data_IF_869683726241
#
_entry.id   IF_869683726241
#
_cell.length_a   1.000
_cell.length_b   1.000
_cell.length_c   1.000
_cell.angle_alpha   90.00
_cell.angle_beta   90.00
_cell.angle_gamma   90.00
#
_symmetry.space_group_name_H-M   'P 1'
#
loop_
_entity.id
_entity.type
_entity.pdbx_description
1 polymer ?
#
# COMPACT_ATOMS: atom_id res chain seq x y z
N UNK A 1 -12.76 -84.90 -43.61
CA UNK A 1 -13.89 -83.97 -44.68
C UNK A 1 -14.81 -82.77 -43.45
N UNK A 2 -15.63 -83.10 -42.43
CA UNK A 2 -16.72 -82.49 -42.09
C UNK A 2 -15.71 -81.91 -40.92
N UNK A 3 -15.01 -82.69 -40.23
CA UNK A 3 -14.70 -82.44 -38.82
C UNK A 3 -13.49 -81.05 -39.48
N UNK A 4 -13.25 -80.89 -40.39
CA UNK A 4 -11.93 -79.44 -40.70
C UNK A 4 -12.88 -77.90 -41.10
N UNK A 5 -13.68 -78.68 -41.95
CA UNK A 5 -14.73 -77.58 -42.11
C UNK A 5 -15.25 -76.87 -40.54
N UNK A 6 -15.72 -77.65 -39.83
CA UNK A 6 -16.43 -76.81 -38.80
C UNK A 6 -15.49 -76.42 -37.71
N UNK A 7 -14.27 -77.12 -37.26
CA UNK A 7 -13.40 -76.40 -36.72
C UNK A 7 -13.15 -75.17 -37.68
N UNK A 8 -12.79 -75.02 -38.89
CA UNK A 8 -12.40 -73.75 -39.44
C UNK A 8 -13.32 -72.83 -39.40
N UNK A 9 -14.88 -73.20 -39.20
CA UNK A 9 -15.62 -71.88 -39.05
C UNK A 9 -15.74 -71.50 -37.25
N UNK A 10 -15.32 -72.66 -36.90
CA UNK A 10 -15.23 -72.26 -35.11
C UNK A 10 -13.79 -71.34 -34.89
N UNK A 11 -12.83 -71.82 -35.64
CA UNK A 11 -11.58 -70.59 -35.22
C UNK A 11 -11.90 -69.03 -35.85
N UNK A 12 -12.60 -69.37 -37.22
CA UNK A 12 -13.43 -68.13 -37.64
C UNK A 12 -14.13 -67.19 -36.51
N UNK A 13 -14.97 -68.02 -36.28
CA UNK A 13 -15.93 -67.30 -34.75
C UNK A 13 -15.26 -66.67 -33.83
N UNK A 14 -14.44 -67.53 -33.08
CA UNK A 14 -13.56 -67.34 -32.19
C UNK A 14 -12.36 -66.53 -32.66
N UNK A 15 -11.66 -66.37 -33.72
CA UNK A 15 -10.84 -65.26 -34.57
C UNK A 15 -11.32 -63.57 -33.96
N UNK A 16 -12.87 -63.88 -34.65
CA UNK A 16 -14.06 -62.47 -34.57
C UNK A 16 -13.98 -62.24 -33.64
N UNK A 17 -14.59 -62.53 -32.48
CA UNK A 17 -14.59 -62.72 -31.03
C UNK A 17 -13.26 -62.32 -30.48
N UNK A 18 -12.22 -62.71 -30.12
CA UNK A 18 -10.72 -62.76 -30.00
C UNK A 18 -10.72 -61.00 -30.16
N UNK A 19 -10.60 -60.72 -31.87
CA UNK A 19 -10.45 -59.46 -32.45
C UNK A 19 -11.34 -58.43 -31.85
N UNK A 20 -12.60 -58.44 -32.03
CA UNK A 20 -13.82 -57.65 -31.79
C UNK A 20 -12.89 -56.86 -29.63
N UNK A 21 -13.06 -58.29 -29.36
CA UNK A 21 -12.53 -57.72 -27.41
C UNK A 21 -11.18 -57.08 -27.34
N UNK A 22 -10.41 -57.47 -28.43
CA UNK A 22 -8.97 -56.76 -28.31
C UNK A 22 -9.61 -54.95 -29.24
N UNK A 23 -10.52 -54.89 -30.02
CA UNK A 23 -10.68 -53.41 -30.58
C UNK A 23 -11.55 -52.49 -29.45
N UNK A 24 -12.17 -53.36 -28.40
CA UNK A 24 -13.05 -52.80 -27.60
C UNK A 24 -11.83 -52.01 -26.46
N UNK A 25 -11.06 -53.01 -25.88
CA UNK A 25 -10.31 -52.84 -25.15
C UNK A 25 -9.05 -51.68 -25.69
N UNK A 26 -8.46 -51.66 -26.39
CA UNK A 26 -7.83 -50.61 -27.43
C UNK A 26 -8.60 -49.31 -27.44
N UNK A 27 -9.84 -49.40 -27.64
CA UNK A 27 -10.84 -48.03 -27.69
C UNK A 27 -11.27 -47.48 -26.27
N UNK A 28 -11.54 -48.26 -25.09
CA UNK A 28 -11.55 -48.11 -23.74
C UNK A 28 -10.06 -47.47 -23.84
N UNK A 29 -9.02 -48.01 -24.05
CA UNK A 29 -7.80 -47.04 -23.54
C UNK A 29 -7.37 -45.89 -23.97
N UNK A 30 -8.23 -45.62 -25.12
CA UNK A 30 -7.92 -44.41 -26.27
C UNK A 30 -8.52 -43.49 -25.40
N UNK A 31 -10.03 -43.70 -25.11
CA UNK A 31 -10.95 -43.01 -24.19
C UNK A 31 -10.52 -42.55 -23.16
N UNK A 32 -9.47 -43.13 -22.66
CA UNK A 32 -8.92 -42.87 -21.12
C UNK A 32 -7.69 -41.95 -21.43
N UNK A 33 -6.94 -42.40 -22.41
CA UNK A 33 -6.20 -41.46 -22.77
C UNK A 33 -6.22 -40.33 -23.07
N UNK A 34 -7.02 -40.28 -24.22
CA UNK A 34 -8.06 -38.62 -24.49
C UNK A 34 -8.65 -37.70 -23.48
N UNK A 35 -9.47 -38.87 -22.45
CA UNK A 35 -10.03 -37.99 -21.35
C UNK A 35 -8.37 -37.35 -20.46
N UNK A 36 -7.11 -38.09 -19.99
CA UNK A 36 -6.01 -37.67 -19.46
C UNK A 36 -5.38 -36.43 -19.99
N UNK A 37 -5.71 -36.44 -21.48
CA UNK A 37 -5.05 -35.50 -21.82
C UNK A 37 -5.78 -34.38 -21.59
N UNK A 38 -7.18 -34.42 -22.24
CA UNK A 38 -7.99 -32.82 -22.11
C UNK A 38 -7.75 -32.10 -20.58
N UNK A 39 -7.85 -33.53 -19.65
CA UNK A 39 -7.47 -33.03 -18.27
C UNK A 39 -6.18 -32.26 -18.10
N UNK A 40 -5.15 -32.88 -18.47
CA UNK A 40 -3.29 -31.98 -18.40
C UNK A 40 -3.74 -31.18 -19.04
N UNK A 41 -4.99 -30.43 -20.65
CA UNK A 41 -4.75 -29.66 -21.10
C UNK A 41 -5.55 -28.03 -20.35
N UNK A 42 -6.81 -28.89 -19.41
CA UNK A 42 -7.31 -27.68 -18.61
C UNK A 42 -6.77 -27.17 -17.48
N UNK A 43 -5.61 -28.30 -17.13
CA UNK A 43 -4.67 -28.08 -16.14
C UNK A 43 -3.61 -27.05 -16.64
N UNK A 44 -3.00 -26.93 -17.54
CA UNK A 44 -2.25 -26.25 -18.67
C UNK A 44 -2.68 -24.51 -18.68
N UNK A 45 -4.35 -25.01 -19.12
CA UNK A 45 -4.82 -23.36 -19.41
C UNK A 45 -5.26 -22.72 -18.14
N UNK A 46 -5.62 -23.57 -17.04
CA UNK A 46 -5.81 -23.02 -15.42
C UNK A 46 -4.06 -22.11 -15.23
N UNK A 47 -3.39 -22.95 -15.10
CA UNK A 47 -2.01 -22.86 -14.61
C UNK A 47 -1.67 -21.31 -15.39
N UNK A 48 -2.02 -21.21 -16.45
CA UNK A 48 -1.25 -20.20 -17.65
C UNK A 48 -2.17 -19.02 -17.09
N UNK A 49 -3.29 -19.30 -16.93
CA UNK A 49 -4.47 -17.97 -16.79
C UNK A 49 -3.87 -17.10 -15.01
N UNK A 50 -3.63 -18.71 -14.48
CA UNK A 50 -3.10 -17.85 -12.77
C UNK A 50 -1.68 -16.87 -13.10
N UNK A 51 -1.13 -17.65 -13.81
CA UNK A 51 -0.11 -16.83 -14.16
C UNK A 51 -0.21 -15.21 -14.86
N UNK A 52 -1.23 -15.83 -15.51
CA UNK A 52 -1.38 -14.28 -16.30
C UNK A 52 -1.83 -13.25 -15.64
N UNK A 53 -2.92 -13.97 -14.65
CA UNK A 53 -3.28 -12.72 -13.48
C UNK A 53 -2.81 -12.60 -12.02
N UNK A 54 -1.48 -13.49 -11.91
CA UNK A 54 -0.21 -12.92 -11.22
C UNK A 54 0.50 -11.80 -11.97
N UNK A 55 0.90 -11.49 -13.36
CA UNK A 55 1.48 -10.63 -13.82
C UNK A 55 0.76 -9.45 -13.86
N UNK A 56 -0.72 -9.79 -14.35
CA UNK A 56 -1.12 -8.37 -14.74
C UNK A 56 -1.66 -7.61 -13.14
N UNK A 57 -1.94 -8.42 -11.86
CA UNK A 57 -1.81 -7.94 -10.55
C UNK A 57 -0.38 -7.28 -10.03
N UNK A 58 1.25 -7.72 -10.66
CA UNK A 58 2.12 -7.58 -9.89
C UNK A 58 1.89 -5.75 -11.21
N UNK A 59 2.05 -6.23 -12.34
CA UNK A 59 1.81 -4.36 -13.42
C UNK A 59 0.88 -4.01 -12.70
N UNK A 60 -0.18 -3.92 -12.19
CA UNK A 60 -1.40 -3.09 -11.98
C UNK A 60 -0.86 -2.29 -10.85
N UNK A 61 -0.16 -3.02 -9.46
CA UNK A 61 0.29 -2.67 -8.34
C UNK A 61 1.59 -2.11 -8.54
N UNK A 62 2.65 -2.63 -9.39
CA UNK A 62 3.94 -1.54 -9.61
C UNK A 62 2.92 -0.43 -10.54
N UNK A 63 2.03 -0.13 -11.10
CA UNK A 63 1.38 1.19 -11.60
C UNK A 63 1.02 1.83 -10.65
N UNK A 64 0.17 1.42 -9.64
CA UNK A 64 -0.41 2.41 -8.83
C UNK A 64 0.76 2.69 -7.72
N UNK A 65 1.79 1.85 -7.48
CA UNK A 65 3.08 2.24 -6.55
C UNK A 65 3.71 3.18 -7.51
N UNK A 66 4.46 3.63 -8.59
CA UNK A 66 4.80 4.21 -9.55
C UNK A 66 3.61 5.99 -9.79
N UNK A 67 2.37 6.06 -9.78
CA UNK A 67 1.26 6.66 -10.07
C UNK A 67 1.62 7.36 -8.27
N UNK A 68 1.73 6.69 -7.23
CA UNK A 68 1.90 7.21 -5.68
C UNK A 68 3.03 7.76 -5.22
N UNK A 69 4.35 7.41 -6.18
CA UNK A 69 5.51 7.89 -6.38
C UNK A 69 5.46 9.49 -7.14
N UNK A 70 4.68 9.67 -8.36
CA UNK A 70 4.85 10.80 -9.36
C UNK A 70 3.84 11.86 -8.41
N UNK A 71 2.63 11.43 -8.09
CA UNK A 71 2.21 12.25 -6.77
C UNK A 71 2.67 12.69 -5.78
N UNK A 72 3.97 12.03 -4.93
CA UNK A 72 4.44 12.32 -3.98
C UNK A 72 5.71 13.21 -4.46
N UNK A 73 6.48 13.58 -5.59
CA UNK A 73 7.29 14.18 -6.21
C UNK A 73 6.74 15.40 -6.08
N UNK A 74 5.13 15.26 -7.11
CA UNK A 74 4.67 16.39 -7.21
C UNK A 74 4.48 17.35 -6.02
N UNK A 75 3.61 16.91 -5.39
CA UNK A 75 3.46 17.17 -3.45
C UNK A 75 4.93 17.48 -2.98
N UNK A 76 5.68 17.05 -3.06
CA UNK A 76 6.70 17.35 -2.56
C UNK A 76 7.52 18.60 -3.64
N UNK A 77 6.90 18.96 -4.43
CA UNK A 77 7.86 20.40 -5.71
C UNK A 77 6.89 21.54 -5.27
N UNK A 78 5.50 21.15 -4.98
CA UNK A 78 4.30 22.10 -4.79
C UNK A 78 4.87 22.69 -3.08
N UNK A 79 4.68 21.81 -2.22
CA UNK A 79 5.34 21.82 -0.25
C UNK A 79 6.59 23.25 -0.63
N UNK A 80 7.70 22.58 -1.38
CA UNK A 80 9.09 23.59 -1.82
C UNK A 80 9.07 24.68 -2.54
N UNK A 81 8.16 24.88 -3.21
CA UNK A 81 7.52 26.31 -3.91
C UNK A 81 7.19 27.28 -2.82
N UNK A 82 8.55 28.32 -3.08
CA UNK A 82 8.50 29.31 -2.33
C UNK A 82 7.01 30.35 -2.47
N UNK A 83 6.82 30.64 -1.34
CA UNK A 83 5.43 31.68 -1.68
C UNK A 83 5.73 33.28 -2.19
N UNK A 84 7.19 33.55 -2.09
CA UNK A 84 7.85 34.56 -2.82
C UNK A 84 8.40 34.24 -4.20
N UNK A 85 6.95 33.55 -4.91
CA UNK A 85 7.38 33.52 -6.08
C UNK A 85 7.06 34.50 -7.14
N UNK A 86 7.73 35.11 -7.72
CA UNK A 86 8.62 36.69 -8.31
C UNK A 86 7.55 37.14 -9.22
N UNK A 87 6.26 37.42 -9.42
CA UNK A 87 5.51 38.06 -10.36
C UNK A 87 4.79 38.83 -9.41
N UNK A 88 4.47 39.17 -8.53
CA UNK A 88 3.30 39.91 -7.76
C UNK A 88 4.36 40.78 -6.79
N UNK A 89 5.47 40.11 -6.09
CA UNK A 89 6.74 40.86 -5.33
C UNK A 89 7.60 41.81 -6.16
N UNK A 90 7.91 41.20 -7.39
CA UNK A 90 8.10 42.62 -8.44
C UNK A 90 7.45 43.84 -8.62
N UNK A 91 6.13 43.23 -8.83
CA UNK A 91 5.21 44.43 -9.38
C UNK A 91 5.23 45.41 -7.51
N UNK A 92 5.39 44.97 -6.77
CA UNK A 92 4.96 45.62 -5.35
C UNK A 92 6.20 46.54 -4.69
N UNK A 93 7.50 46.23 -5.74
CA UNK A 93 8.52 46.79 -4.98
C UNK A 93 8.91 47.67 -5.95
N UNK A 94 9.10 47.40 -7.33
CA UNK A 94 9.20 48.92 -8.18
C UNK A 94 8.10 49.55 -8.45
N UNK A 95 6.78 49.75 -7.23
CA UNK A 95 6.17 50.91 -7.25
C UNK A 95 6.93 52.29 -6.22
N UNK A 96 7.82 52.96 -6.99
CA UNK A 96 8.61 53.98 -5.80
C UNK A 96 7.51 55.01 -4.95
N UNK A 97 6.24 54.52 -5.16
CA UNK A 97 5.34 54.76 -3.94
C UNK A 97 4.78 53.99 -2.74
N UNK A 98 4.93 53.03 -3.15
CA UNK A 98 4.36 51.57 -2.20
C UNK A 98 5.74 50.53 -1.89
N UNK A 99 6.88 51.34 -2.21
CA UNK A 99 8.18 50.49 -1.53
C UNK A 99 8.08 50.23 -0.16
N UNK A 100 7.49 50.90 0.75
CA UNK A 100 7.46 50.95 2.57
C UNK A 100 6.48 49.68 3.01
N UNK A 101 5.51 49.67 1.96
CA UNK A 101 4.58 49.23 2.26
C UNK A 101 4.62 47.30 1.46
N UNK A 102 4.99 47.59 0.45
CA UNK A 102 5.84 46.45 0.23
C UNK A 102 6.87 45.59 0.93
N UNK A 103 8.01 46.36 1.49
CA UNK A 103 8.55 46.02 2.48
C UNK A 103 8.38 45.32 3.63
N UNK A 104 7.01 46.08 3.93
CA UNK A 104 6.33 45.15 4.98
C UNK A 104 5.32 44.03 4.95
N UNK A 105 4.50 43.80 3.33
CA UNK A 105 4.14 42.79 2.81
C UNK A 105 5.59 41.40 2.75
N UNK A 106 6.31 41.60 2.43
CA UNK A 106 7.90 40.93 2.68
C UNK A 106 7.90 40.09 3.64
N UNK A 107 8.14 41.41 4.64
CA UNK A 107 8.27 41.11 5.64
C UNK A 107 7.44 39.88 6.24
N UNK A 108 6.17 39.74 6.30
CA UNK A 108 4.86 39.11 6.85
C UNK A 108 4.70 37.79 5.80
N UNK A 109 5.07 38.24 4.46
CA UNK A 109 5.36 36.67 3.77
C UNK A 109 6.78 35.80 4.08
N UNK A 110 6.96 36.50 4.47
CA UNK A 110 8.80 36.04 4.89
C UNK A 110 8.57 35.02 6.36
N UNK A 111 7.84 36.39 7.13
CA UNK A 111 7.23 35.78 8.63
C UNK A 111 6.63 34.26 8.59
N UNK A 112 6.00 33.67 7.44
CA UNK A 112 4.75 33.10 7.01
C UNK A 112 5.60 31.76 7.04
N UNK A 113 6.96 32.04 5.42
CA UNK A 113 7.16 30.78 5.27
C UNK A 113 8.18 30.32 5.83
N UNK A 114 8.60 31.00 6.72
CA UNK A 114 9.67 30.81 7.82
C UNK A 114 8.89 29.99 9.18
N UNK A 115 7.88 30.47 9.44
CA UNK A 115 7.14 29.61 10.33
C UNK A 115 6.59 28.58 9.62
N UNK A 116 6.38 28.29 8.35
CA UNK A 116 5.80 27.00 7.80
C UNK A 116 6.55 26.11 7.45
N UNK A 117 8.18 26.37 7.48
CA UNK A 117 9.61 25.99 7.53
C UNK A 117 10.10 25.40 8.84
N UNK A 118 9.10 25.99 9.65
CA UNK A 118 9.64 25.70 11.12
C UNK A 118 9.05 24.64 11.91
N UNK A 119 7.47 24.34 11.69
CA UNK A 119 6.52 24.11 12.13
C UNK A 119 6.97 22.60 12.01
N UNK A 120 7.00 22.01 11.39
CA UNK A 120 7.69 20.63 10.88
C UNK A 120 8.51 19.88 12.20
N UNK A 121 9.77 20.87 12.31
CA UNK A 121 10.72 20.15 13.10
C UNK A 121 10.39 20.68 14.45
N UNK A 122 9.88 21.81 14.68
CA UNK A 122 9.03 22.14 16.00
C UNK A 122 8.19 21.14 16.62
N UNK A 123 7.15 20.80 15.73
CA UNK A 123 6.65 19.78 16.18
C UNK A 123 7.12 18.53 16.37
N UNK A 124 8.17 18.40 15.87
CA UNK A 124 8.82 16.89 15.66
C UNK A 124 9.85 16.96 17.13
N UNK A 125 10.72 18.23 17.48
CA UNK A 125 11.39 18.23 18.83
C UNK A 125 10.66 18.59 19.67
N UNK A 126 9.54 19.07 19.71
CA UNK A 126 8.68 19.40 20.55
C UNK A 126 7.86 18.12 21.71
N UNK A 127 7.40 16.91 20.55
CA UNK A 127 6.54 15.50 20.62
C UNK A 127 8.10 14.35 21.26
N UNK A 128 9.22 14.86 20.45
CA UNK A 128 10.31 13.76 21.27
C UNK A 128 10.83 14.33 22.50
N UNK A 129 10.70 15.61 22.79
CA UNK A 129 10.99 16.05 24.30
C UNK A 129 10.30 15.59 25.18
N UNK A 130 8.41 16.16 24.75
CA UNK A 130 7.67 15.39 25.84
C UNK A 130 7.36 14.06 25.66
N UNK A 131 8.02 13.39 24.70
CA UNK A 131 7.57 11.84 24.96
C UNK A 131 9.04 11.55 25.91
N UNK A 132 10.17 11.85 25.84
CA UNK A 132 11.26 11.48 26.32
C UNK A 132 10.47 12.12 28.18
N UNK A 133 10.55 13.07 27.84
CA UNK A 133 10.37 13.53 29.71
C UNK A 133 8.97 12.61 30.28
N UNK A 134 7.68 12.11 29.87
CA UNK A 134 7.00 11.73 30.49
C UNK A 134 7.44 9.79 30.28
N UNK A 135 8.37 9.39 29.52
CA UNK A 135 8.85 8.31 29.98
C UNK A 135 9.96 8.29 31.13
N UNK A 136 10.37 9.82 31.30
CA UNK A 136 11.21 9.58 32.94
C UNK A 136 10.63 9.94 34.05
N UNK A 137 9.50 10.69 33.93
CA UNK A 137 8.26 10.66 34.86
C UNK A 137 7.74 9.52 35.19
N UNK A 138 7.23 8.83 34.22
CA UNK A 138 6.65 7.25 34.43
C UNK A 138 8.56 6.47 34.88
N UNK A 139 9.22 6.48 34.82
CA UNK A 139 10.49 5.90 35.19
C UNK A 139 10.43 6.21 36.93
N UNK A 140 10.42 7.51 37.40
CA UNK A 140 10.59 8.22 38.70
C UNK A 140 9.56 7.56 39.40
N UNK A 141 7.92 7.50 38.93
CA UNK A 141 7.23 7.10 40.08
C UNK A 141 7.76 5.72 40.23
N UNK A 142 7.66 4.72 39.04
CA UNK A 142 7.99 3.32 39.67
C UNK A 142 9.02 2.88 40.48
N UNK A 143 9.90 3.57 40.27
CA UNK A 143 10.92 3.88 41.86
C UNK A 143 10.23 4.04 42.77
N UNK A 144 9.51 5.29 43.27
CA UNK A 144 9.48 5.52 44.20
C UNK A 144 8.27 4.61 44.96
N UNK A 145 7.16 3.98 43.76
CA UNK A 145 6.33 3.35 44.65
C UNK A 145 7.21 1.69 45.12
N UNK A 146 8.49 1.24 44.46
CA UNK A 146 9.17 0.40 44.87
C UNK A 146 10.07 0.44 46.02
N UNK A 147 10.71 1.89 46.41
CA UNK A 147 11.39 1.98 47.73
C UNK A 147 10.32 2.68 48.98
N UNK A 148 9.41 3.31 48.64
CA UNK A 148 8.57 3.62 49.82
C UNK A 148 7.18 3.43 50.01
N UNK A 149 6.80 2.22 49.17
CA UNK A 149 5.26 1.97 49.18
C UNK A 149 4.45 2.98 49.40
N UNK A 150 4.25 4.08 49.02
CA UNK A 150 3.81 5.11 49.68
C UNK A 150 2.18 5.22 48.26
N UNK A 151 2.40 4.37 46.97
CA UNK A 151 1.25 4.60 46.37
C UNK A 151 0.91 2.94 46.01
N UNK A 152 -0.73 2.88 45.59
CA UNK A 152 -0.95 1.66 45.58
C UNK A 152 -0.75 1.01 43.99
N UNK A 153 -0.42 -0.34 44.34
CA UNK A 153 0.18 -0.89 42.32
C UNK A 153 -1.28 -0.74 41.72
N UNK A 154 -2.33 -0.36 41.99
CA UNK A 154 -4.01 0.01 40.88
C UNK A 154 -3.55 1.74 40.55
N UNK A 155 -3.34 2.33 41.94
CA UNK A 155 -2.82 4.01 41.38
C UNK A 155 -1.41 4.04 40.52
N UNK A 156 -0.47 3.18 40.82
CA UNK A 156 0.29 3.44 39.51
C UNK A 156 0.23 2.55 38.51
N UNK A 157 -0.34 2.20 37.83
CA UNK A 157 -1.11 1.03 37.23
C UNK A 157 -1.69 2.42 35.94
N UNK A 158 -2.66 3.14 36.81
CA UNK A 158 -3.84 3.82 36.20
C UNK A 158 -2.98 5.38 35.97
N UNK A 159 -2.21 5.61 36.46
CA UNK A 159 -1.42 7.00 36.01
C UNK A 159 -0.55 6.44 34.86
N UNK A 160 0.45 5.49 35.43
CA UNK A 160 1.00 5.05 33.94
C UNK A 160 0.18 4.86 32.66
N UNK A 161 -0.70 4.49 32.38
CA UNK A 161 -2.08 4.49 31.33
C UNK A 161 -2.42 6.12 30.65
N UNK A 162 -2.50 6.68 31.71
CA UNK A 162 -2.63 8.22 31.77
C UNK A 162 -1.76 8.54 30.99
N UNK A 163 -0.19 8.73 30.76
CA UNK A 163 0.59 8.83 30.24
C UNK A 163 0.63 7.61 28.96
N UNK A 164 0.62 6.70 28.83
CA UNK A 164 0.46 6.07 27.49
C UNK A 164 -0.72 6.93 26.58
N UNK A 165 -2.15 6.90 27.14
CA UNK A 165 -3.34 7.06 26.46
C UNK A 165 -2.25 9.00 25.81
N UNK A 166 -1.66 9.54 26.52
CA UNK A 166 -1.92 11.20 26.36
C UNK A 166 -0.42 10.56 25.38
N UNK A 167 0.62 10.40 25.33
CA UNK A 167 1.59 9.83 24.64
C UNK A 167 1.26 9.30 23.45
N UNK A 168 0.49 8.60 22.97
CA UNK A 168 -0.60 8.23 21.53
C UNK A 168 -1.13 9.36 21.25
N UNK A 169 -2.12 10.04 21.79
CA UNK A 169 -2.95 10.90 21.67
C UNK A 169 -1.99 11.92 20.83
N UNK A 170 -0.72 12.66 21.37
CA UNK A 170 0.00 13.20 20.78
C UNK A 170 0.76 12.84 20.25
N UNK A 171 0.85 11.50 19.48
CA UNK A 171 1.60 10.83 18.46
C UNK A 171 0.49 11.54 17.04
N UNK A 172 -0.51 10.65 17.76
CA UNK A 172 -1.22 10.19 16.57
C UNK A 172 -1.91 11.94 15.59
N UNK A 173 -2.03 12.78 17.07
CA UNK A 173 -2.22 14.06 16.28
C UNK A 173 -1.27 14.69 15.79
N UNK A 174 -0.05 14.92 15.69
CA UNK A 174 1.68 15.17 15.24
C UNK A 174 1.24 14.44 14.43
N UNK A 175 1.34 13.12 13.91
CA UNK A 175 1.27 12.42 12.54
C UNK A 175 0.20 12.77 11.58
N UNK A 176 -0.85 13.06 12.26
CA UNK A 176 -2.45 13.50 11.50
C UNK A 176 -1.82 14.64 10.91
N UNK A 177 -1.25 15.79 11.19
CA UNK A 177 -0.72 16.76 11.17
C UNK A 177 0.24 17.12 10.13
N UNK A 178 1.45 16.12 10.42
CA UNK A 178 2.19 15.74 8.95
C UNK A 178 1.80 14.80 7.82
N UNK A 179 0.64 14.55 7.81
CA UNK A 179 -0.20 13.53 6.80
C UNK A 179 -1.40 14.39 5.81
N UNK A 180 -2.21 15.20 7.13
CA UNK A 180 -3.33 15.76 6.74
C UNK A 180 -2.58 17.08 5.80
N UNK A 181 -2.01 17.98 5.81
CA UNK A 181 -1.48 18.93 5.16
C UNK A 181 -1.46 18.16 3.24
N UNK A 182 -0.54 16.71 3.58
CA UNK A 182 0.12 16.16 2.35
C UNK A 182 -1.43 15.57 1.42
N UNK A 183 -2.55 15.32 2.72
CA UNK A 183 -3.86 15.05 1.56
C UNK A 183 -4.45 16.24 0.89
N UNK A 184 -4.31 17.03 1.42
CA UNK A 184 -5.05 18.51 0.51
C UNK A 184 -4.31 19.09 0.05
N UNK A 185 -3.10 18.54 -0.35
CA UNK A 185 -2.43 18.79 -1.81
C UNK A 185 -2.52 18.21 -3.02
N UNK A 186 -2.72 16.79 -2.73
CA UNK A 186 -3.69 15.84 -3.67
C UNK A 186 -4.79 16.48 -3.81
N UNK A 187 -5.04 16.55 -2.92
CA UNK A 187 -6.81 16.51 -4.07
C UNK A 187 -6.75 18.13 -4.49
N UNK A 188 -6.18 19.49 -4.14
CA UNK A 188 -6.28 20.46 -5.28
C UNK A 188 -5.25 20.21 -6.03
N UNK A 189 -4.39 19.14 -6.69
CA UNK A 189 -3.32 18.54 -7.64
C UNK A 189 -4.66 18.46 -8.69
N UNK A 190 -5.41 17.03 -8.25
CA UNK A 190 -6.81 16.60 -8.50
C UNK A 190 -7.86 17.87 -9.21
N UNK A 191 -7.94 18.86 -8.51
CA UNK A 191 -8.56 19.73 -8.96
C UNK A 191 -7.76 20.57 -10.02
N UNK A 192 -6.95 20.68 -10.40
CA UNK A 192 -6.11 21.44 -11.30
C UNK A 192 -6.10 20.38 -12.37
N UNK A 193 -6.24 19.41 -12.54
CA UNK A 193 -6.23 18.49 -14.13
C UNK A 193 -7.75 18.38 -13.99
N UNK A 194 -8.65 18.91 -14.03
CA UNK A 194 -9.99 18.71 -13.90
C UNK A 194 -10.52 17.87 -13.59
N UNK A 195 -10.26 16.74 -13.13
CA UNK A 195 -10.63 15.38 -12.71
C UNK A 195 -10.36 14.23 -13.67
N UNK A 196 -9.27 14.85 -14.79
CA UNK A 196 -9.34 13.61 -15.64
C UNK A 196 -8.89 12.35 -15.20
N UNK A 197 -10.06 11.17 -15.12
CA UNK A 197 -9.83 9.75 -14.89
C UNK A 197 -9.08 9.46 -16.21
N UNK A 198 -7.30 8.74 -15.41
CA UNK A 198 -6.72 8.32 -16.44
C UNK A 198 -7.32 6.90 -16.46
#
# INVERSE_FOLDING_TARGET
>A
MIFESLFGALTGLLGSAVTSYFNWKQQKLKNEYDIQMKELDIKLVTVEADKKMGISRVETEGKVELSELDVYKVAQEETNKSLFDSSYMKYLIESKYFQWLGALIAGIFGLAEWLRIMARPTITYYLLAVSTYLTILCYKLLQIFSINGAITLPEAYDIFQLCIRSLIYLTISCVSFWFCDRRVAKFLYRLNDNNKKD
#
